data_IF_677122486725
#
_entry.id   IF_677122486725
#
_cell.length_a   1.000
_cell.length_b   1.000
_cell.length_c   1.000
_cell.angle_alpha   90.00
_cell.angle_beta   90.00
_cell.angle_gamma   90.00
#
_symmetry.space_group_name_H-M   'P 1'
#
loop_
_entity.id
_entity.type
_entity.pdbx_description
1 polymer ?
#
# COMPACT_ATOMS: atom_id res chain seq x y z
N UNK A 1 -0.58 18.60 -10.47
CA UNK A 1 -1.07 19.03 -11.74
C UNK A 1 -0.94 17.74 -12.53
N UNK A 2 -1.86 17.77 -13.73
CA UNK A 2 -1.91 17.26 -14.82
C UNK A 2 -2.50 18.24 -16.56
N UNK A 3 -1.22 17.84 -17.25
CA UNK A 3 -1.50 17.95 -18.17
C UNK A 3 -2.47 17.14 -19.50
N UNK A 4 -3.43 17.06 -19.86
CA UNK A 4 -4.06 15.96 -20.82
C UNK A 4 -4.53 16.50 -22.20
N UNK A 5 -3.67 16.02 -22.89
CA UNK A 5 -4.01 16.02 -24.36
C UNK A 5 -4.95 15.34 -25.63
N UNK A 6 -6.13 15.74 -26.14
CA UNK A 6 -6.71 15.05 -26.51
C UNK A 6 -5.59 14.83 -28.23
N UNK A 7 -5.67 13.71 -28.55
CA UNK A 7 -4.27 13.21 -29.95
C UNK A 7 -6.14 13.56 -31.03
N UNK A 8 -7.34 12.53 -30.61
CA UNK A 8 -8.01 13.02 -32.00
C UNK A 8 -9.35 12.92 -30.87
N UNK A 9 -10.63 12.70 -31.48
CA UNK A 9 -11.94 12.64 -31.45
C UNK A 9 -12.04 11.21 -30.02
N UNK A 10 -11.12 10.40 -30.16
CA UNK A 10 -10.98 9.04 -29.17
C UNK A 10 -10.33 8.83 -28.25
N UNK A 11 -9.37 9.51 -28.68
CA UNK A 11 -7.86 9.10 -27.81
C UNK A 11 -7.20 10.72 -27.03
N UNK A 12 -6.52 9.83 -25.62
CA UNK A 12 -6.04 11.14 -25.26
C UNK A 12 -5.15 10.82 -24.39
N UNK A 13 -3.82 11.24 -23.73
CA UNK A 13 -2.55 10.95 -23.19
C UNK A 13 -2.66 12.27 -21.93
N UNK A 14 -2.29 11.84 -21.11
CA UNK A 14 -1.86 12.57 -19.49
C UNK A 14 -1.17 12.55 -19.34
N UNK A 15 -0.20 13.62 -18.60
CA UNK A 15 0.96 13.22 -17.46
C UNK A 15 1.03 13.95 -16.39
N UNK A 16 1.05 13.80 -15.08
CA UNK A 16 0.99 14.44 -14.28
C UNK A 16 2.88 14.64 -13.44
N UNK A 17 3.70 15.35 -13.36
CA UNK A 17 4.50 15.69 -12.00
C UNK A 17 3.60 14.75 -10.83
N UNK A 18 4.27 14.40 -10.30
CA UNK A 18 3.82 13.48 -8.73
C UNK A 18 4.61 14.46 -7.28
N UNK A 19 3.76 15.20 -6.53
CA UNK A 19 4.64 15.44 -5.37
C UNK A 19 4.13 14.87 -4.11
N UNK A 20 5.35 14.09 -3.62
CA UNK A 20 4.80 13.20 -2.95
C UNK A 20 4.95 14.27 -1.19
N UNK A 21 4.17 14.17 0.00
CA UNK A 21 4.59 14.35 1.01
C UNK A 21 4.49 13.57 2.52
N UNK A 22 5.04 12.69 3.19
CA UNK A 22 4.81 11.45 4.07
C UNK A 22 5.38 12.72 5.72
N UNK A 23 5.23 12.06 6.36
CA UNK A 23 5.15 12.16 7.66
C UNK A 23 5.06 10.78 8.46
N UNK A 24 6.19 10.67 9.52
CA UNK A 24 6.38 9.53 9.81
C UNK A 24 6.59 9.74 11.74
N UNK A 25 6.10 8.96 12.80
CA UNK A 25 6.27 9.21 14.06
C UNK A 25 5.75 7.71 14.72
N UNK A 26 7.36 7.24 15.27
CA UNK A 26 7.06 5.89 16.01
C UNK A 26 7.60 6.12 17.37
N UNK A 27 6.36 5.50 18.29
CA UNK A 27 6.90 5.02 19.63
C UNK A 27 6.48 3.62 20.24
N UNK A 28 7.26 3.42 21.67
CA UNK A 28 7.45 1.67 22.02
C UNK A 28 7.98 0.67 21.19
N UNK A 29 8.97 1.06 19.89
CA UNK A 29 9.69 0.27 19.31
C UNK A 29 11.42 0.31 20.33
N UNK A 30 11.25 0.03 21.62
CA UNK A 30 12.38 0.44 22.22
C UNK A 30 13.76 -0.74 21.97
N UNK A 31 12.75 -2.04 21.91
CA UNK A 31 12.83 -3.09 21.86
C UNK A 31 13.69 -3.50 20.31
N UNK A 32 13.52 -2.65 19.47
CA UNK A 32 14.03 -2.87 18.24
C UNK A 32 15.89 -1.87 17.91
N UNK A 33 15.49 -1.05 18.82
CA UNK A 33 16.96 -0.85 18.80
C UNK A 33 18.33 -1.60 19.01
N UNK A 34 18.27 -2.70 19.79
CA UNK A 34 19.39 -3.66 20.15
C UNK A 34 19.50 -3.92 18.48
N UNK A 35 18.48 -4.21 17.48
CA UNK A 35 18.60 -4.53 16.32
C UNK A 35 18.96 -3.62 15.30
N UNK A 36 19.47 -2.79 15.82
CA UNK A 36 19.65 -1.00 14.44
C UNK A 36 21.14 -1.42 14.72
N UNK A 37 21.46 -0.47 13.68
CA UNK A 37 22.99 0.18 13.11
C UNK A 37 23.06 1.40 13.74
N UNK A 38 22.18 2.07 13.45
CA UNK A 38 21.51 3.68 14.53
C UNK A 38 20.88 3.23 15.81
N UNK A 39 21.13 2.77 16.73
CA UNK A 39 19.78 2.94 17.81
C UNK A 39 19.34 3.76 18.06
N UNK A 40 19.91 5.11 17.83
CA UNK A 40 19.33 6.40 19.35
C UNK A 40 18.19 6.70 17.45
N UNK A 41 18.02 6.31 16.36
CA UNK A 41 17.21 6.56 15.41
C UNK A 41 16.03 5.58 15.21
N UNK A 42 15.70 4.67 16.05
CA UNK A 42 14.70 3.68 16.02
C UNK A 42 13.61 4.48 15.85
N UNK A 43 13.50 5.15 17.51
CA UNK A 43 11.84 5.18 18.24
C UNK A 43 12.36 6.53 18.93
N UNK A 44 11.07 7.39 19.24
CA UNK A 44 10.67 8.65 20.35
C UNK A 44 11.12 9.56 19.74
N UNK A 45 11.54 9.66 18.53
CA UNK A 45 12.98 10.98 18.02
C UNK A 45 11.10 12.28 17.09
N UNK A 46 10.23 12.01 17.48
CA UNK A 46 9.27 13.04 17.42
C UNK A 46 8.94 13.09 15.78
N UNK A 47 8.39 13.48 15.05
CA UNK A 47 7.83 13.37 13.95
C UNK A 47 8.43 14.08 13.21
N UNK A 48 9.27 13.16 11.79
CA UNK A 48 10.32 13.23 10.79
C UNK A 48 9.11 13.49 9.35
N UNK A 49 9.82 14.65 8.70
CA UNK A 49 9.03 14.78 7.08
C UNK A 49 9.38 14.69 6.34
N UNK A 50 9.35 13.68 5.24
CA UNK A 50 9.43 13.76 4.14
C UNK A 50 9.06 14.20 2.82
N UNK A 51 9.46 14.87 1.45
CA UNK A 51 9.08 15.23 0.14
C UNK A 51 9.48 14.49 -0.78
N UNK A 52 8.81 14.12 -1.89
CA UNK A 52 9.15 13.50 -2.33
C UNK A 52 8.54 13.64 -4.16
N UNK A 53 9.20 13.26 -5.26
CA UNK A 53 8.94 13.50 -6.58
C UNK A 53 8.82 12.29 -7.45
N UNK A 54 7.76 12.58 -8.36
CA UNK A 54 7.53 11.29 -9.35
C UNK A 54 6.80 11.80 -10.43
N UNK A 55 6.69 11.06 -11.25
CA UNK A 55 5.27 11.33 -12.81
C UNK A 55 4.48 9.79 -12.79
N UNK A 56 3.54 10.72 -13.72
CA UNK A 56 2.83 9.59 -13.88
C UNK A 56 2.14 9.97 -15.17
N UNK A 57 1.74 8.60 -16.18
CA UNK A 57 1.44 8.97 -17.33
C UNK A 57 0.16 8.10 -17.71
N UNK A 58 -0.95 8.61 -18.36
CA UNK A 58 -1.97 8.06 -18.82
C UNK A 58 -2.59 8.23 -19.67
N UNK A 59 -3.10 7.07 -20.12
CA UNK A 59 -3.69 6.97 -21.44
C UNK A 59 -5.14 6.62 -21.52
N UNK A 60 -5.88 7.23 -22.58
CA UNK A 60 -7.74 6.82 -22.38
C UNK A 60 -7.90 7.12 -24.22
N UNK A 61 -8.34 5.75 -24.26
CA UNK A 61 -9.48 5.91 -25.11
C UNK A 61 -10.92 5.23 -25.14
N UNK A 62 -11.83 6.26 -26.07
CA UNK A 62 -13.56 5.92 -26.35
C UNK A 62 -13.75 5.44 -27.30
N UNK A 63 -14.46 4.50 -27.37
CA UNK A 63 -14.49 3.93 -28.40
C UNK A 63 -16.44 3.14 -28.86
N UNK A 64 -17.17 4.29 -28.77
CA UNK A 64 -18.89 4.38 -28.89
C UNK A 64 -19.11 3.87 -27.53
N UNK A 65 -19.53 2.52 -27.08
CA UNK A 65 -20.03 1.79 -25.88
C UNK A 65 -18.50 1.83 -24.97
N UNK A 66 -17.84 1.37 -25.32
CA UNK A 66 -16.36 1.12 -24.85
C UNK A 66 -15.49 1.90 -24.64
N UNK A 67 -14.59 2.05 -23.33
CA UNK A 67 -13.28 2.82 -22.81
C UNK A 67 -12.59 1.71 -22.72
N UNK A 68 -11.07 2.44 -22.87
CA UNK A 68 -9.72 1.59 -22.61
C UNK A 68 -8.90 2.89 -21.62
N UNK A 69 -8.33 1.99 -20.64
CA UNK A 69 -7.18 3.20 -20.01
C UNK A 69 -6.08 2.36 -19.25
N UNK A 70 -4.99 2.94 -19.61
CA UNK A 70 -3.46 2.70 -19.06
C UNK A 70 -3.31 3.53 -18.50
N UNK A 71 -2.31 3.51 -17.45
CA UNK A 71 -1.60 4.51 -16.95
C UNK A 71 -0.24 3.47 -16.09
N UNK A 72 0.93 4.37 -15.57
CA UNK A 72 2.01 4.13 -15.29
C UNK A 72 2.66 5.52 -14.42
N UNK A 73 2.75 4.82 -13.28
CA UNK A 73 3.52 6.38 -12.63
C UNK A 73 4.93 5.82 -11.76
N UNK A 74 5.89 6.52 -12.17
CA UNK A 74 7.13 5.82 -11.63
C UNK A 74 7.32 5.95 -10.02
N UNK A 75 8.27 5.04 -9.50
CA UNK A 75 8.56 5.34 -7.92
C UNK A 75 8.85 7.03 -7.13
N UNK A 76 8.12 7.12 -6.49
CA UNK A 76 8.04 8.63 -5.66
C UNK A 76 9.37 8.47 -4.54
N UNK A 77 10.57 9.32 -5.72
CA UNK A 77 11.64 9.31 -4.87
C UNK A 77 11.32 10.01 -3.56
N UNK A 78 11.15 9.78 -2.59
CA UNK A 78 10.86 10.67 -1.15
C UNK A 78 12.44 10.82 -0.76
N UNK A 79 12.63 11.83 0.37
CA UNK A 79 13.61 12.12 1.18
C UNK A 79 13.80 11.12 2.59
N UNK A 80 14.84 11.07 3.04
CA UNK A 80 15.04 9.98 3.76
C UNK A 80 14.22 10.33 5.36
N UNK A 81 14.00 9.51 6.17
CA UNK A 81 13.66 9.70 6.98
C UNK A 81 14.81 9.45 8.51
N UNK A 82 15.34 11.00 8.48
CA UNK A 82 16.89 10.95 9.25
C UNK A 82 16.48 11.11 10.44
N UNK A 83 15.74 11.12 11.24
CA UNK A 83 15.19 10.50 12.59
C UNK A 83 14.88 9.17 12.92
N UNK A 84 14.86 8.41 12.12
CA UNK A 84 14.46 6.92 12.10
C UNK A 84 15.34 6.29 10.97
N UNK A 85 16.49 6.87 10.50
CA UNK A 85 17.55 6.28 9.76
C UNK A 85 17.86 4.98 10.38
N UNK A 86 18.43 4.43 11.65
CA UNK A 86 18.38 3.28 12.26
C UNK A 86 16.77 2.41 12.49
N UNK A 87 15.86 2.54 11.57
CA UNK A 87 14.56 2.20 11.64
C UNK A 87 14.32 0.88 9.52
N UNK A 88 13.98 1.88 8.99
CA UNK A 88 13.95 1.70 7.81
C UNK A 88 15.12 1.81 6.98
N UNK A 89 15.24 0.53 5.99
CA UNK A 89 16.56 0.18 5.06
C UNK A 89 17.10 1.64 4.33
N UNK A 90 18.62 1.49 4.09
CA UNK A 90 18.90 2.49 3.64
C UNK A 90 19.00 3.35 3.83
N UNK A 91 18.96 3.86 5.42
CA UNK A 91 19.37 4.78 6.45
C UNK A 91 18.19 6.01 6.22
N UNK A 92 16.62 4.72 6.43
CA UNK A 92 15.21 5.78 6.14
C UNK A 92 14.70 6.27 5.34
N UNK A 93 14.91 5.54 4.09
CA UNK A 93 14.49 5.83 2.96
C UNK A 93 13.41 4.91 2.35
N UNK A 94 12.00 5.58 2.22
CA UNK A 94 10.77 5.13 2.28
C UNK A 94 10.11 5.65 1.39
N UNK A 95 10.40 5.25 0.09
CA UNK A 95 10.05 5.70 -1.33
C UNK A 95 8.39 5.24 -1.44
N UNK A 96 7.75 5.52 -2.32
CA UNK A 96 6.47 5.08 -2.73
C UNK A 96 6.62 3.90 -3.72
N UNK A 97 6.14 3.02 -3.88
CA UNK A 97 6.33 2.02 -4.79
C UNK A 97 6.02 2.33 -5.87
N UNK A 98 6.61 1.65 -7.40
CA UNK A 98 5.71 2.70 -9.24
C UNK A 98 4.77 1.15 -8.88
N UNK A 99 3.60 1.86 -9.85
CA UNK A 99 2.41 1.19 -10.27
C UNK A 99 1.91 1.39 -11.64
N UNK A 100 1.68 0.20 -12.28
CA UNK A 100 1.00 0.55 -13.37
C UNK A 100 -0.22 -0.50 -13.28
N UNK A 101 -0.98 -0.04 -14.76
CA UNK A 101 -2.50 -0.60 -14.60
C UNK A 101 -3.24 -0.12 -15.53
N UNK A 102 -4.06 -1.08 -16.19
CA UNK A 102 -4.95 -1.15 -17.43
C UNK A 102 -6.30 -1.41 -16.72
N UNK A 103 -7.40 -1.00 -17.44
CA UNK A 103 -8.47 -0.93 -17.30
C UNK A 103 -9.78 -0.85 -18.69
N UNK A 104 -11.10 -1.24 -18.71
CA UNK A 104 -11.72 -1.43 -19.57
C UNK A 104 -13.28 -0.80 -19.08
N UNK A 105 -13.94 -0.76 -19.93
CA UNK A 105 -15.45 0.07 -19.41
C UNK A 105 -16.71 -0.12 -20.82
N UNK A 106 -17.41 -0.51 -20.08
CA UNK A 106 -18.37 -0.68 -21.22
C UNK A 106 -19.67 0.04 -20.36
N UNK A 107 -20.62 0.47 -21.34
CA UNK A 107 -22.24 1.35 -21.20
C UNK A 107 -22.95 -0.28 -21.77
N UNK A 108 -22.75 -0.75 -20.96
CA UNK A 108 -23.96 -1.88 -21.08
C UNK A 108 -25.23 -1.42 -21.86
N UNK A 109 -25.72 -0.49 -21.32
CA UNK A 109 -27.22 0.17 -21.40
C UNK A 109 -26.96 1.65 -21.49
N UNK A 110 -28.09 2.41 -21.74
CA UNK A 110 -28.04 3.83 -21.46
C UNK A 110 -27.88 4.16 -19.75
N UNK A 111 -28.46 3.08 -18.85
CA UNK A 111 -28.15 3.45 -17.74
C UNK A 111 -26.99 2.72 -16.81
N UNK A 112 -26.41 1.40 -17.36
CA UNK A 112 -25.45 1.10 -16.82
C UNK A 112 -24.52 0.41 -17.33
N UNK A 113 -22.97 1.37 -16.81
CA UNK A 113 -21.57 1.10 -17.13
C UNK A 113 -21.44 -0.43 -15.91
N UNK A 114 -20.42 -1.20 -16.94
CA UNK A 114 -19.74 -2.08 -15.62
C UNK A 114 -18.20 -1.66 -16.44
N UNK A 115 -16.74 -1.70 -15.41
CA UNK A 115 -15.40 -1.42 -15.30
C UNK A 115 -14.86 -2.76 -14.87
N UNK A 116 -13.50 -2.87 -15.51
CA UNK A 116 -12.94 -3.70 -14.76
C UNK A 116 -11.43 -3.24 -15.03
N UNK A 117 -10.54 -3.67 -13.99
CA UNK A 117 -9.44 -2.47 -13.87
C UNK A 117 -8.60 -3.86 -13.37
N UNK A 118 -7.35 -4.19 -13.84
CA UNK A 118 -5.60 -4.93 -13.03
C UNK A 118 -4.56 -3.83 -13.13
N UNK A 119 -4.23 -3.41 -11.76
CA UNK A 119 -2.96 -3.08 -11.67
C UNK A 119 -1.93 -3.88 -10.98
N UNK A 120 -1.13 -3.59 -10.87
CA UNK A 120 0.29 -4.16 -10.45
C UNK A 120 1.35 -3.24 -9.51
N UNK A 121 1.48 -3.36 -8.29
CA UNK A 121 2.51 -2.53 -7.91
C UNK A 121 3.56 -3.30 -7.67
N UNK A 122 4.71 -2.16 -7.46
CA UNK A 122 6.28 -2.93 -7.31
C UNK A 122 6.88 -2.87 -6.01
N UNK A 123 6.54 -3.37 -5.21
CA UNK A 123 7.11 -3.02 -3.80
C UNK A 123 8.35 -3.44 -3.42
N UNK A 124 8.74 -4.59 -4.71
CA UNK A 124 10.14 -5.17 -4.63
C UNK A 124 11.26 -3.98 -4.96
N UNK A 125 10.57 -2.80 -5.45
CA UNK A 125 11.34 -1.47 -6.11
C UNK A 125 12.10 -0.63 -4.74
N UNK A 126 11.64 -1.15 -3.51
CA UNK A 126 11.54 -0.14 -2.31
C UNK A 126 12.13 -1.29 -0.84
N UNK A 127 13.09 -1.08 -0.34
CA UNK A 127 14.12 -2.11 0.14
C UNK A 127 13.57 -2.46 1.43
N UNK A 128 13.32 -0.54 2.08
CA UNK A 128 12.23 -0.38 3.14
C UNK A 128 10.95 -1.32 3.46
N UNK A 129 10.40 -2.01 2.29
CA UNK A 129 9.05 -2.69 2.15
C UNK A 129 9.71 -4.40 2.08
N UNK A 130 10.55 -4.18 0.63
CA UNK A 130 10.43 -5.47 0.29
C UNK A 130 11.87 -6.24 1.06
N UNK A 131 12.74 -5.91 1.72
CA UNK A 131 13.98 -6.56 2.66
C UNK A 131 12.90 -7.58 3.31
N UNK A 132 13.37 -8.83 3.28
CA UNK A 132 12.85 -9.90 4.22
C UNK A 132 13.35 -9.47 5.38
N UNK A 133 12.78 -9.69 6.72
CA UNK A 133 12.36 -9.65 8.02
C UNK A 133 13.35 -10.84 8.16
N UNK A 134 14.25 -10.95 9.36
CA UNK A 134 14.47 -12.20 10.27
C UNK A 134 14.47 -13.47 10.51
N UNK A 135 14.71 -14.60 9.82
CA UNK A 135 14.26 -15.88 9.75
C UNK A 135 14.74 -16.35 11.27
N UNK A 136 14.09 -17.44 12.03
CA UNK A 136 13.82 -17.87 13.45
C UNK A 136 15.38 -17.36 14.00
N UNK A 137 16.21 -18.64 13.18
CA UNK A 137 17.80 -18.37 13.66
C UNK A 137 18.52 -16.52 13.72
N UNK A 138 18.43 -16.07 12.86
CA UNK A 138 18.73 -14.90 12.89
C UNK A 138 17.99 -13.78 14.20
N UNK A 139 16.81 -13.89 14.27
CA UNK A 139 16.08 -13.75 15.31
C UNK A 139 16.63 -13.58 16.43
N UNK A 140 16.95 -15.26 16.76
CA UNK A 140 17.40 -15.44 18.33
C UNK A 140 18.86 -14.96 18.12
N UNK A 141 19.37 -15.15 17.30
CA UNK A 141 20.74 -14.76 17.59
C UNK A 141 20.95 -13.16 17.60
N UNK A 142 20.38 -12.28 17.15
CA UNK A 142 20.27 -10.94 17.60
C UNK A 142 19.64 -10.37 18.92
N UNK A 143 18.33 -11.45 19.13
CA UNK A 143 18.26 -11.37 20.50
C UNK A 143 19.36 -11.91 21.19
N UNK A 144 20.39 -12.67 21.40
CA UNK A 144 21.39 -12.73 21.76
C UNK A 144 22.29 -11.97 21.92
N UNK A 145 22.40 -11.65 21.04
CA UNK A 145 23.11 -10.17 20.51
C UNK A 145 22.88 -9.14 21.48
N UNK A 146 21.57 -8.64 21.99
CA UNK A 146 20.77 -7.90 22.30
C UNK A 146 21.22 -8.08 23.77
N UNK A 147 21.06 -9.36 24.48
CA UNK A 147 21.36 -9.63 25.96
C UNK A 147 22.69 -9.55 26.41
N UNK A 148 23.56 -10.07 25.38
CA UNK A 148 25.30 -10.02 25.49
C UNK A 148 26.13 -8.95 25.33
N UNK A 149 25.14 -7.71 24.77
CA UNK A 149 25.83 -6.67 24.12
C UNK A 149 26.86 -6.40 23.06
N UNK A 150 26.83 -7.48 22.07
CA UNK A 150 27.48 -8.26 20.83
C UNK A 150 26.71 -7.33 20.10
N UNK A 151 26.36 -6.67 19.14
CA UNK A 151 25.85 -6.45 17.80
C UNK A 151 26.01 -7.21 16.39
N UNK A 152 27.57 -7.44 16.66
CA UNK A 152 27.90 -8.21 15.78
C UNK A 152 27.08 -9.59 15.37
N UNK A 153 26.08 -10.30 16.06
CA UNK A 153 24.94 -10.95 16.13
C UNK A 153 24.06 -10.98 15.46
N UNK A 154 23.51 -9.64 14.61
CA UNK A 154 22.57 -8.71 14.22
C UNK A 154 23.03 -9.29 13.15
N UNK A 155 22.90 -9.84 12.00
CA UNK A 155 22.93 -10.26 10.36
C UNK A 155 21.35 -8.83 9.64
N UNK A 156 21.90 -8.12 8.96
CA UNK A 156 20.96 -7.16 8.07
C UNK A 156 20.50 -5.87 9.43
N UNK A 157 21.08 -5.34 10.14
CA UNK A 157 20.49 -4.36 11.05
C UNK A 157 19.41 -3.75 10.13
N UNK A 158 18.49 -3.42 11.46
CA UNK A 158 17.80 -2.40 11.00
C UNK A 158 18.39 -0.79 10.66
N UNK A 159 18.04 -0.23 9.83
CA UNK A 159 18.50 1.00 8.86
C UNK A 159 19.82 0.77 8.15
N UNK A 160 20.31 -0.47 7.75
CA UNK A 160 21.49 -0.67 6.52
C UNK A 160 20.64 -0.97 5.57
N UNK A 161 21.42 -1.09 4.36
CA UNK A 161 21.19 -0.80 3.07
C UNK A 161 19.96 -1.95 2.79
N UNK A 162 20.70 -3.44 3.22
CA UNK A 162 19.76 -4.59 3.33
C UNK A 162 18.99 -4.95 4.86
N UNK A 163 19.08 -3.82 5.46
CA UNK A 163 18.57 -3.66 7.08
C UNK A 163 16.63 -5.12 6.60
N UNK A 164 16.31 -5.45 7.98
CA UNK A 164 15.16 -5.80 7.78
C UNK A 164 13.87 -5.01 7.29
N UNK A 165 12.79 -5.66 6.53
CA UNK A 165 11.77 -5.13 6.11
C UNK A 165 10.58 -5.70 5.93
N UNK A 166 9.69 -5.75 5.55
CA UNK A 166 8.58 -6.03 5.83
C UNK A 166 8.46 -7.60 4.70
N UNK A 167 9.01 -7.68 4.34
CA UNK A 167 9.11 -9.17 2.85
C UNK A 167 8.10 -8.78 2.10
N UNK A 168 7.33 -7.42 1.57
CA UNK A 168 6.60 -7.66 0.51
C UNK A 168 7.20 -7.96 -0.69
N UNK A 169 6.27 -8.59 -1.06
CA UNK A 169 6.51 -9.05 -2.74
C UNK A 169 5.42 -8.11 -3.45
N UNK A 170 5.85 -7.77 -5.00
CA UNK A 170 4.83 -7.29 -5.83
C UNK A 170 3.39 -8.20 -5.84
N UNK A 171 2.53 -7.11 -6.12
CA UNK A 171 1.19 -7.52 -5.98
C UNK A 171 0.00 -7.24 -7.66
N UNK A 172 -0.54 -8.19 -7.64
CA UNK A 172 -1.84 -7.85 -8.37
C UNK A 172 -3.08 -7.52 -8.11
N UNK A 173 -3.17 -6.28 -8.31
CA UNK A 173 -4.65 -6.08 -8.07
C UNK A 173 -5.69 -5.62 -8.98
N UNK A 174 -7.21 -6.80 -8.74
CA UNK A 174 -8.04 -6.71 -9.45
C UNK A 174 -9.45 -6.10 -9.08
N UNK A 175 -10.04 -5.26 -9.88
CA UNK A 175 -11.23 -4.39 -9.75
C UNK A 175 -12.15 -4.89 -10.78
N UNK A 176 -13.60 -4.59 -9.96
CA UNK A 176 -14.91 -4.75 -10.90
C UNK A 176 -15.61 -3.86 -10.21
N UNK A 177 -16.07 -2.79 -11.34
CA UNK A 177 -17.42 -2.31 -10.86
C UNK A 177 -18.58 -2.02 -11.58
N UNK A 178 -19.60 -1.55 -11.07
CA UNK A 178 -20.79 -0.97 -11.71
C UNK A 178 -21.34 -0.02 -11.57
N UNK A 179 -21.58 0.75 -12.49
CA UNK A 179 -22.40 2.02 -12.19
C UNK A 179 -23.92 2.06 -12.77
N UNK A 180 -25.09 2.47 -12.04
CA UNK A 180 -26.12 2.45 -12.67
C UNK A 180 -27.24 3.88 -12.54
N UNK A 181 -27.10 4.19 -13.34
CA UNK A 181 -28.06 5.53 -13.43
C UNK A 181 -29.59 5.51 -13.39
N UNK A 182 -30.07 5.26 -12.24
CA UNK A 182 -31.68 4.97 -12.01
C UNK A 182 -32.10 5.80 -12.51
N UNK A 183 -32.25 6.87 -12.12
CA UNK A 183 -32.93 8.21 -13.06
C UNK A 183 -32.47 9.43 -13.22
N UNK A 184 -32.93 10.34 -13.23
CA UNK A 184 -32.13 12.21 -13.30
C UNK A 184 -31.28 11.98 -12.02
N UNK A 185 -32.09 11.69 -10.56
CA UNK A 185 -31.35 12.04 -9.20
C UNK A 185 -30.69 11.15 -8.87
N UNK A 186 -30.76 9.94 -8.79
CA UNK A 186 -30.22 8.53 -8.48
C UNK A 186 -29.33 7.92 -9.15
N UNK A 187 -28.26 7.79 -8.84
CA UNK A 187 -26.77 7.04 -9.24
C UNK A 187 -26.72 5.52 -7.78
N UNK A 188 -26.41 4.87 -8.57
CA UNK A 188 -26.26 3.72 -7.75
C UNK A 188 -24.24 2.95 -8.25
N UNK A 189 -23.95 2.48 -7.37
CA UNK A 189 -22.39 1.75 -7.86
C UNK A 189 -22.67 0.50 -6.58
N UNK A 190 -21.66 -0.21 -7.02
CA UNK A 190 -20.78 -1.43 -6.33
C UNK A 190 -19.67 -1.90 -6.64
N UNK A 191 -18.90 -2.45 -6.37
CA UNK A 191 -17.56 -2.58 -6.69
C UNK A 191 -17.07 -3.81 -5.57
N UNK A 192 -16.48 -4.84 -6.45
CA UNK A 192 -15.03 -5.90 -5.75
C UNK A 192 -13.56 -5.60 -5.70
N UNK A 193 -12.89 -5.42 -5.24
CA UNK A 193 -11.55 -5.89 -5.50
C UNK A 193 -10.98 -6.77 -4.53
N UNK A 194 -9.66 -7.39 -5.66
CA UNK A 194 -9.29 -8.67 -5.07
C UNK A 194 -7.56 -7.84 -5.31
N UNK A 195 -6.94 -8.54 -4.16
CA UNK A 195 -5.76 -8.26 -3.78
C UNK A 195 -4.80 -9.33 -3.11
N UNK A 196 -3.72 -10.17 -3.66
CA UNK A 196 -3.03 -10.91 -2.85
C UNK A 196 -2.31 -10.42 -1.52
N UNK A 197 -2.25 -10.82 -0.34
CA UNK A 197 -1.66 -10.40 0.68
C UNK A 197 -0.34 -10.27 0.13
N UNK A 198 0.77 -9.07 0.42
CA UNK A 198 1.81 -9.00 -0.52
C UNK A 198 2.85 -9.41 0.50
N UNK A 199 3.00 -10.56 1.24
CA UNK A 199 4.08 -11.13 2.04
C UNK A 199 3.56 -12.99 2.24
N UNK A 200 4.80 -13.62 2.08
CA UNK A 200 4.68 -15.04 3.03
C UNK A 200 4.22 -15.03 4.48
N UNK A 201 4.26 -16.21 4.78
CA UNK A 201 3.47 -16.46 6.14
C UNK A 201 4.55 -16.40 7.26
N UNK A 202 6.03 -16.38 6.51
CA UNK A 202 7.17 -16.02 7.27
C UNK A 202 7.71 -14.71 7.26
N UNK A 203 7.10 -13.94 6.91
CA UNK A 203 7.40 -12.89 7.29
C UNK A 203 6.21 -12.20 8.55
N UNK A 204 5.45 -12.91 8.52
CA UNK A 204 4.18 -12.55 9.76
C UNK A 204 4.68 -11.39 10.82
N UNK A 205 5.85 -11.55 11.19
CA UNK A 205 6.16 -11.35 12.72
C UNK A 205 6.95 -9.57 12.79
N UNK A 206 7.28 -9.28 11.19
CA UNK A 206 7.88 -7.84 10.80
C UNK A 206 5.74 -6.98 10.87
N UNK A 207 5.43 -7.78 10.27
CA UNK A 207 4.22 -7.34 9.41
C UNK A 207 2.77 -7.03 10.24
N UNK A 208 3.08 -7.64 11.88
CA UNK A 208 2.88 -7.06 13.22
C UNK A 208 2.64 -5.07 13.22
N UNK A 209 3.66 -5.30 12.90
CA UNK A 209 3.65 -3.19 13.03
C UNK A 209 2.91 -2.72 10.81
N UNK A 210 2.74 -3.27 10.05
CA UNK A 210 1.83 -3.37 9.00
C UNK A 210 1.55 -4.52 8.29
N UNK A 211 -0.09 -4.66 9.06
CA UNK A 211 -0.49 -5.99 8.59
C UNK A 211 -1.43 -5.54 7.38
N UNK A 212 -0.96 -6.22 6.20
CA UNK A 212 -1.65 -5.83 5.04
C UNK A 212 -2.26 -7.27 4.46
N UNK A 213 -2.90 -8.01 5.58
CA UNK A 213 -3.72 -8.88 5.15
C UNK A 213 -4.60 -9.38 4.49
N UNK A 214 -5.84 -7.83 4.72
CA UNK A 214 -6.94 -8.17 3.52
C UNK A 214 -7.02 -8.23 1.94
N UNK A 215 -7.43 -9.06 1.75
CA UNK A 215 -7.43 -9.61 0.25
C UNK A 215 -8.45 -8.77 -0.71
N UNK A 216 -9.89 -9.29 0.20
CA UNK A 216 -10.93 -8.92 -0.68
C UNK A 216 -12.01 -7.80 0.03
N UNK A 217 -12.51 -7.10 -1.37
CA UNK A 217 -12.92 -5.50 -0.54
C UNK A 217 -14.38 -5.59 -1.54
N UNK A 218 -15.94 -5.25 -0.79
CA UNK A 218 -17.17 -4.92 -1.76
C UNK A 218 -17.23 -3.58 -1.25
N UNK A 219 -17.47 -2.64 -2.11
CA UNK A 219 -18.22 -1.65 -2.03
C UNK A 219 -19.72 -1.60 -2.37
N UNK A 220 -20.49 -0.58 -1.85
CA UNK A 220 -21.65 -0.10 -2.21
C UNK A 220 -22.13 1.41 -1.65
N UNK A 221 -22.40 2.55 -2.85
CA UNK A 221 -22.50 3.35 -2.61
C UNK A 221 -23.94 3.86 -3.66
N UNK A 222 -24.25 5.29 -3.12
CA UNK A 222 -25.28 5.76 -4.30
C UNK A 222 -24.57 8.00 -4.20
N UNK A 223 -25.34 8.45 -5.25
CA UNK A 223 -25.02 9.36 -5.59
C UNK A 223 -26.33 10.27 -5.44
N UNK A 224 -27.39 10.91 -5.01
CA UNK A 224 -28.55 11.43 -4.86
C UNK A 224 -28.17 12.99 -5.24
N UNK A 225 -28.64 13.33 -6.48
CA UNK A 225 -28.73 15.22 -6.52
C UNK A 225 -30.04 15.70 -6.14
N UNK A 226 -29.28 16.95 -5.11
CA UNK A 226 -30.63 17.43 -3.99
C UNK A 226 -30.77 18.39 -5.03
N UNK A 227 -29.89 18.92 -5.55
CA UNK A 227 -30.86 20.25 -6.39
C UNK A 227 -29.59 20.43 -8.01
N UNK A 228 -30.15 21.24 -9.25
CA UNK A 228 -29.02 21.02 -10.19
C UNK A 228 -27.75 21.51 -10.02
N UNK A 229 -27.90 21.70 -9.37
CA UNK A 229 -25.97 21.85 -8.80
C UNK A 229 -25.19 21.38 -7.37
N UNK A 230 -26.40 20.39 -6.94
CA UNK A 230 -25.73 19.98 -5.31
C UNK A 230 -26.10 18.69 -5.74
N UNK A 231 -25.41 17.77 -4.89
CA UNK A 231 -25.42 16.32 -4.87
C UNK A 231 -24.88 15.19 -3.70
N UNK A 232 -25.30 14.70 -2.99
CA UNK A 232 -24.33 13.98 -1.83
C UNK A 232 -24.34 12.37 -2.60
N UNK A 233 -23.11 12.23 -1.91
CA UNK A 233 -22.75 11.05 -2.35
C UNK A 233 -21.76 9.94 -1.24
N UNK A 234 -22.41 8.92 -0.52
CA UNK A 234 -22.38 8.11 0.88
C UNK A 234 -21.79 6.40 -0.26
N UNK A 235 -20.95 6.05 0.32
CA UNK A 235 -20.10 5.22 -0.04
C UNK A 235 -19.96 3.76 1.20
N UNK A 236 -20.13 3.09 0.86
CA UNK A 236 -19.62 2.02 2.67
C UNK A 236 -18.64 0.58 1.81
N UNK A 237 -17.59 0.76 2.14
CA UNK A 237 -16.56 -0.41 2.37
C UNK A 237 -16.45 -1.33 3.47
N UNK A 238 -16.84 -2.98 2.95
CA UNK A 238 -15.97 -3.52 3.86
C UNK A 238 -15.02 -4.50 3.12
N UNK A 239 -13.98 -4.60 4.26
CA UNK A 239 -12.71 -6.01 3.71
C UNK A 239 -13.07 -7.06 4.64
N UNK A 240 -13.06 -7.83 3.57
CA UNK A 240 -13.65 -9.34 4.34
C UNK A 240 -12.26 -9.68 5.59
N UNK A 241 -12.05 -10.55 6.43
CA UNK A 241 -11.19 -10.80 7.40
C UNK A 241 -10.72 -11.74 6.87
N UNK A 242 -9.05 -11.59 7.02
CA UNK A 242 -7.95 -12.56 6.21
C UNK A 242 -6.95 -12.71 8.03
N UNK A 243 -6.50 -13.62 7.67
CA UNK A 243 -5.14 -13.84 8.50
C UNK A 243 -4.24 -14.28 7.88
N UNK A 244 -2.98 -14.22 8.17
CA UNK A 244 -1.28 -14.92 8.22
C UNK A 244 -0.67 -15.01 9.73
N UNK A 245 -0.34 -16.56 9.57
CA UNK A 245 0.24 -16.91 11.21
C UNK A 245 1.11 -17.39 10.51
N UNK A 246 2.66 -17.58 11.02
CA UNK A 246 3.77 -18.58 11.39
C UNK A 246 4.13 -18.59 12.38
N UNK A 247 4.88 -20.08 12.82
CA UNK A 247 5.85 -20.28 13.74
C UNK A 247 6.92 -20.17 13.73
N UNK A 248 7.75 -19.71 14.69
CA UNK A 248 8.96 -19.66 14.00
C UNK A 248 9.88 -20.55 14.82
N UNK A 249 10.48 -21.64 14.44
CA UNK A 249 11.45 -23.06 14.66
C UNK A 249 12.45 -22.34 14.93
N UNK A 250 13.64 -22.31 16.13
CA UNK A 250 14.98 -22.17 15.86
C UNK A 250 15.62 -23.86 15.23
N UNK A 251 16.88 -23.80 15.02
CA UNK A 251 17.62 -24.77 14.65
C UNK A 251 19.04 -24.74 15.11
N UNK A 252 19.57 -25.68 15.08
CA UNK A 252 21.17 -25.52 15.60
C UNK A 252 21.36 -25.35 16.78
N UNK A 253 22.11 -24.15 17.40
CA UNK A 253 22.11 -23.81 18.43
C UNK A 253 21.03 -23.24 18.95
N UNK A 254 19.81 -22.87 18.44
CA UNK A 254 18.71 -22.71 18.81
C UNK A 254 17.38 -23.32 18.88
N UNK A 255 17.91 -24.72 18.66
CA UNK A 255 16.86 -26.18 18.73
C UNK A 255 15.91 -25.89 20.23
N UNK A 256 14.52 -25.83 19.98
CA UNK A 256 13.75 -25.48 21.26
C UNK A 256 13.32 -24.06 21.53
N UNK A 257 13.75 -23.36 21.31
CA UNK A 257 13.35 -22.24 20.89
C UNK A 257 12.59 -21.92 20.01
N UNK A 258 10.58 -21.29 19.69
CA UNK A 258 9.95 -21.26 19.07
C UNK A 258 9.53 -20.12 19.35
N UNK A 259 8.71 -19.25 18.53
CA UNK A 259 7.56 -18.69 18.60
C UNK A 259 6.43 -18.45 17.53
N UNK A 260 5.36 -17.67 17.50
CA UNK A 260 4.42 -17.26 16.69
C UNK A 260 4.03 -15.70 16.71
N UNK A 261 3.74 -16.02 15.14
CA UNK A 261 3.07 -14.55 14.98
C UNK A 261 1.61 -14.28 14.00
N UNK A 262 0.72 -14.08 14.62
CA UNK A 262 -0.43 -13.93 14.08
C UNK A 262 -1.16 -12.19 13.45
N UNK A 263 -1.44 -12.20 12.41
CA UNK A 263 -2.04 -10.84 12.18
C UNK A 263 -3.19 -11.15 11.20
N UNK A 264 -4.03 -10.52 11.98
CA UNK A 264 -5.55 -10.65 11.31
C UNK A 264 -5.83 -9.36 11.43
N UNK A 265 -6.75 -9.18 10.06
CA UNK A 265 -7.78 -7.50 10.01
C UNK A 265 -8.82 -7.85 9.43
N UNK A 266 -9.63 -7.07 9.58
CA UNK A 266 -11.15 -6.58 8.68
C UNK A 266 -11.24 -5.02 8.81
N UNK A 267 -11.77 -4.17 8.02
CA UNK A 267 -12.16 -2.93 7.87
C UNK A 267 -13.15 -2.51 7.25
N UNK A 268 -13.77 -1.76 8.02
CA UNK A 268 -14.94 -1.17 7.64
C UNK A 268 -14.93 0.61 8.02
N UNK A 269 -15.11 0.88 6.27
CA UNK A 269 -15.47 2.20 5.87
C UNK A 269 -16.39 3.16 5.62
N UNK A 270 -17.01 4.40 5.95
CA UNK A 270 -18.05 4.93 5.06
C UNK A 270 -17.74 6.43 5.02
N UNK A 271 -17.68 6.52 4.30
CA UNK A 271 -17.47 8.00 3.10
C UNK A 271 -18.58 8.71 2.98
N UNK A 272 -19.00 10.06 3.20
CA UNK A 272 -20.25 10.67 3.00
C UNK A 272 -19.19 11.81 2.24
N UNK A 273 -19.50 12.26 1.04
CA UNK A 273 -19.32 13.65 0.54
C UNK A 273 -20.71 14.56 -0.06
N UNK A 274 -20.27 15.96 -0.36
CA UNK A 274 -21.01 16.75 -0.68
C UNK A 274 -20.78 17.63 -1.54
N UNK A 275 -20.95 17.44 -3.21
CA UNK A 275 -20.91 18.64 -3.94
C UNK A 275 -21.55 19.61 -4.13
N UNK A 276 -20.52 20.58 -4.85
CA UNK A 276 -21.34 21.73 -5.46
C UNK A 276 -21.19 22.30 -6.38
N UNK A 277 -21.80 22.97 -7.44
CA UNK A 277 -21.22 23.40 -8.78
C UNK A 277 -21.67 24.90 -8.64
N UNK A 278 -20.58 25.84 -8.89
CA UNK A 278 -20.41 27.21 -9.32
C UNK A 278 -21.12 27.52 -10.58
#
# INVERSE_FOLDING_TARGET
PTIAYKINAHNSIGFSPVIGYQSFRAYGLGLFQAFSSDPSKVTNNGNDDAYGFGAQIGYLGTFGRFSVGAMARSKIYMDEFSKYAGLFAEQGDFDVPPTFGAGIAVQATSKLTIAADVSRILYSQVDAISNKGPTANEFFSAFTGALVGDPSLVSNPLGSNNGWGFGWDDVWVYKLGVNYAYNSDWTFRAGFNYAQVPYDDDQALFNVLAPAVVEKHVTAGFTRSLTPNSEITMTYMYAFRNDVSYTYQGTGPYTGFSYSAKNNMYQNALEVSYGMKF
#
